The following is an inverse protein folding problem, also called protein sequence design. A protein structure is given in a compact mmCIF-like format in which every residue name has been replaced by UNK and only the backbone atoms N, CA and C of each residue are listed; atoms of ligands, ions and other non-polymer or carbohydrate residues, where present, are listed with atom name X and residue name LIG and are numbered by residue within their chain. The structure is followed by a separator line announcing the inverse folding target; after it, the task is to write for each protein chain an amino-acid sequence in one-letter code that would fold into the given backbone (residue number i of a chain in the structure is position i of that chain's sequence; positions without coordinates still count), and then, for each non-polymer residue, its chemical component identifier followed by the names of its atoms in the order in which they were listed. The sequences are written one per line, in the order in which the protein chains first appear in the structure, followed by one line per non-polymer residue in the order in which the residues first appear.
data_IF_149708312523
#
_entry.id   IF_149708312523
#
_cell.length_a   1.000
_cell.length_b   1.000
_cell.length_c   1.000
_cell.angle_alpha   90.00
_cell.angle_beta   90.00
_cell.angle_gamma   90.00
#
_symmetry.space_group_name_H-M   'P 1'
#
loop_
_entity.id
_entity.type
_entity.pdbx_description
1 polymer ?
#
# COMPACT_ATOMS: atom_id res chain seq x y z
N UNK A 1 17.71 1.17 2.41
CA UNK A 1 16.78 1.11 1.69
C UNK A 1 15.94 1.86 1.60
N UNK A 2 15.65 2.96 0.77
CA UNK A 2 14.61 4.15 1.32
C UNK A 2 13.43 3.97 0.21
N UNK A 3 12.11 3.68 1.30
CA UNK A 3 10.93 2.76 0.70
C UNK A 3 9.93 4.35 1.56
N UNK A 4 8.71 4.45 0.82
CA UNK A 4 7.93 5.28 1.33
C UNK A 4 6.93 4.08 1.68
N UNK A 5 6.45 4.81 2.89
CA UNK A 5 5.08 4.44 3.48
C UNK A 5 3.78 4.37 3.17
N UNK A 6 2.09 3.51 2.84
CA UNK A 6 0.71 4.12 2.12
C UNK A 6 0.20 3.63 3.41
N UNK A 7 -0.71 4.78 4.21
CA UNK A 7 -1.28 4.67 5.10
C UNK A 7 -3.18 4.89 4.19
N UNK A 8 -4.15 4.05 3.98
CA UNK A 8 -5.13 3.96 3.76
C UNK A 8 -6.18 3.16 4.13
N UNK A 9 -7.42 3.73 4.08
CA UNK A 9 -8.30 2.79 4.41
C UNK A 9 -9.18 1.85 3.68
N UNK A 10 -9.24 0.28 4.16
CA UNK A 10 -8.94 -0.44 2.87
C UNK A 10 -11.25 -0.32 2.64
N UNK A 11 -11.17 -0.10 1.14
CA UNK A 11 -12.65 -0.02 1.30
C UNK A 11 -12.78 -0.95 0.25
N UNK A 12 -14.37 -1.49 0.25
CA UNK A 12 -14.94 -2.58 -0.34
C UNK A 12 -14.63 -2.25 -1.80
N UNK A 13 -14.52 -0.94 -2.81
CA UNK A 13 -14.35 -0.66 -3.98
C UNK A 13 -12.94 -1.64 -4.21
N UNK A 14 -12.13 -1.81 -3.42
CA UNK A 14 -10.17 -2.45 -3.88
C UNK A 14 -10.60 -3.32 -3.74
N UNK A 15 -11.62 -4.11 -3.68
CA UNK A 15 -11.91 -5.72 -3.85
C UNK A 15 -11.54 -5.61 -5.40
N UNK A 16 -11.23 -5.04 -6.11
CA UNK A 16 -11.37 -5.31 -7.67
C UNK A 16 -9.94 -5.77 -8.07
N UNK A 17 -8.82 -5.21 -6.62
CA UNK A 17 -7.48 -5.24 -6.46
C UNK A 17 -7.03 -6.76 -6.87
N UNK A 18 -7.89 -7.79 -6.04
CA UNK A 18 -7.57 -9.35 -6.21
C UNK A 18 -7.41 -9.99 -7.11
N UNK A 19 -7.17 -9.53 -8.07
CA UNK A 19 -6.88 -10.41 -9.84
C UNK A 19 -5.24 -10.69 -9.25
N UNK A 20 -5.22 -11.85 -9.54
CA UNK A 20 -3.88 -12.19 -9.51
C UNK A 20 -2.99 -12.32 -10.57
N UNK A 21 -1.93 -11.98 -10.31
CA UNK A 21 -0.67 -11.58 -11.42
C UNK A 21 -0.59 -11.67 -12.51
N UNK A 22 -1.74 -11.85 -13.16
CA UNK A 22 -1.93 -12.67 -14.60
C UNK A 22 -1.95 -11.44 -15.68
N UNK A 23 -2.46 -9.96 -15.28
CA UNK A 23 -2.19 -8.58 -16.19
C UNK A 23 -1.15 -8.09 -15.88
N UNK A 24 -0.28 -7.85 -16.14
CA UNK A 24 0.88 -6.60 -15.70
C UNK A 24 0.51 -5.34 -16.33
N UNK A 25 -0.32 -4.05 -15.21
CA UNK A 25 -1.05 -2.95 -15.51
C UNK A 25 -1.78 -2.86 -15.35
N UNK A 26 -2.94 -3.23 -14.53
CA UNK A 26 -4.31 -2.70 -14.39
C UNK A 26 -4.27 -2.25 -12.84
N UNK A 27 -3.58 -2.13 -11.88
CA UNK A 27 -3.89 -1.46 -10.78
C UNK A 27 -5.15 -0.63 -11.08
N UNK A 28 -6.42 -0.69 -10.62
CA UNK A 28 -7.66 -0.17 -10.71
C UNK A 28 -7.56 0.65 -9.55
N UNK A 29 -7.27 1.22 -8.60
CA UNK A 29 -7.46 1.93 -7.66
C UNK A 29 -6.20 3.01 -8.14
N UNK A 30 -7.01 4.30 -8.44
CA UNK A 30 -6.50 5.25 -8.85
C UNK A 30 -5.49 6.13 -7.77
N UNK A 31 -5.74 5.90 -6.30
CA UNK A 31 -5.20 6.15 -5.40
C UNK A 31 -3.82 5.12 -5.17
N UNK A 32 -3.62 4.13 -5.59
CA UNK A 32 -2.47 3.41 -5.84
C UNK A 32 -1.44 4.00 -7.32
N UNK A 33 -2.21 4.07 -7.97
CA UNK A 33 -1.64 4.88 -9.05
C UNK A 33 -0.60 6.21 -8.83
N UNK A 34 -1.45 6.82 -8.05
CA UNK A 34 -1.22 8.03 -7.52
C UNK A 34 0.18 8.23 -6.86
N UNK A 35 -0.26 7.37 -5.60
CA UNK A 35 0.74 6.98 -4.92
C UNK A 35 2.77 6.56 -5.54
N UNK A 36 2.14 5.70 -6.62
CA UNK A 36 2.99 5.10 -7.29
C UNK A 36 3.92 5.91 -7.83
N UNK A 37 3.19 6.84 -8.70
CA UNK A 37 3.79 7.88 -9.47
C UNK A 37 4.44 8.97 -8.66
N UNK A 38 3.83 9.59 -7.23
CA UNK A 38 4.48 10.33 -7.01
C UNK A 38 5.60 9.80 -6.16
N UNK A 39 5.91 8.27 -5.97
CA UNK A 39 6.84 7.42 -5.41
C UNK A 39 7.72 7.77 -5.99
N UNK A 40 7.48 7.30 -7.31
CA UNK A 40 8.61 7.78 -8.92
C UNK A 40 9.44 9.11 -8.87
N UNK A 41 8.48 10.08 -9.10
CA UNK A 41 8.71 11.85 -9.40
C UNK A 41 9.42 11.99 -7.73
N UNK A 42 9.11 11.49 -6.61
CA UNK A 42 10.05 11.78 -5.46
C UNK A 42 11.86 10.76 -5.89
N UNK A 43 11.43 9.89 -6.57
CA UNK A 43 12.76 9.10 -6.95
C UNK A 43 12.87 7.90 -5.68
N UNK A 44 11.96 7.30 -5.23
CA UNK A 44 11.56 6.40 -4.61
C UNK A 44 11.01 4.75 -5.39
N UNK A 45 12.01 4.01 -5.32
CA UNK A 45 11.16 2.69 -6.18
C UNK A 45 10.74 1.41 -5.67
N UNK A 46 10.67 2.14 -3.89
CA UNK A 46 9.68 1.01 -3.22
C UNK A 46 8.92 1.22 -2.54
N UNK A 47 7.56 1.24 -2.19
CA UNK A 47 6.38 1.82 -2.05
C UNK A 47 5.93 0.29 -0.89
N UNK A 48 5.58 0.35 0.56
CA UNK A 48 5.24 -0.18 1.45
C UNK A 48 3.78 -0.34 1.23
N UNK A 49 2.89 -1.12 1.15
CA UNK A 49 1.29 -0.76 1.21
C UNK A 49 1.02 -2.23 2.14
N UNK A 50 0.16 -2.02 2.99
CA UNK A 50 0.01 -3.06 4.12
C UNK A 50 -0.81 -4.11 3.44
N UNK A 51 -1.68 -3.92 2.35
CA UNK A 51 -2.77 -4.69 2.27
C UNK A 51 -1.61 -6.11 1.10
N UNK A 52 -0.61 -5.35 0.41
CA UNK A 52 0.29 -6.50 -0.61
C UNK A 52 1.52 -6.98 0.06
N UNK A 53 1.87 -5.83 1.08
CA UNK A 53 2.89 -6.71 1.86
C UNK A 53 2.95 -7.85 2.96
N UNK A 54 1.75 -7.54 3.89
CA UNK A 54 1.09 -8.11 4.47
C UNK A 54 -0.19 -9.45 3.91
N UNK A 55 0.72 -10.88 4.41
CA UNK A 55 -0.12 -12.18 3.81
C UNK A 55 -1.54 -11.75 4.79
N UNK A 56 -2.35 -11.38 4.05
CA UNK A 56 -3.88 -11.59 4.84
C UNK A 56 -4.55 -12.54 4.89
N UNK A 57 -3.95 -13.93 4.16
CA UNK A 57 -4.59 -15.32 4.39
C UNK A 57 -4.03 -15.90 5.93
N UNK A 58 -2.66 -15.89 6.40
CA UNK A 58 -2.36 -15.46 7.37
C UNK A 58 -2.74 -15.29 8.36
N UNK A 59 -3.54 -15.10 9.55
CA UNK A 59 -3.70 -14.44 11.15
C UNK A 59 -2.44 -14.68 11.96
N UNK A 60 -1.92 -15.39 11.97
CA UNK A 60 -0.71 -15.15 12.58
C UNK A 60 0.84 -14.59 12.19
N UNK A 61 0.78 -14.94 10.61
CA UNK A 61 1.65 -13.51 10.23
C UNK A 61 1.29 -12.26 10.27
N UNK A 62 -0.04 -11.95 9.77
CA UNK A 62 -0.48 -10.65 10.12
C UNK A 62 -0.80 -10.20 11.30
N UNK A 63 -0.82 -10.96 12.14
CA UNK A 63 -0.73 -10.22 13.56
C UNK A 63 0.47 -9.88 14.43
N UNK A 64 1.60 -10.92 13.70
CA UNK A 64 2.64 -10.20 13.66
C UNK A 64 3.35 -9.11 12.93
N UNK A 65 3.55 -8.92 12.19
CA UNK A 65 3.49 -7.42 10.75
C UNK A 65 2.38 -6.79 11.54
N UNK A 66 1.41 -6.15 12.04
CA UNK A 66 0.50 -5.44 12.42
C UNK A 66 1.24 -4.93 14.03
N UNK A 67 1.78 -5.74 14.52
CA UNK A 67 3.04 -5.80 15.76
C UNK A 67 4.28 -5.12 15.73
N UNK A 68 4.56 -5.03 14.12
CA UNK A 68 5.67 -4.84 13.78
C UNK A 68 5.68 -3.21 12.87
N UNK A 69 4.65 -2.73 12.43
CA UNK A 69 3.69 -1.78 11.79
C UNK A 69 4.67 -0.58 12.62
N UNK A 70 4.61 -0.23 13.88
CA UNK A 70 5.17 0.85 13.98
C UNK A 70 6.60 0.83 13.61
N UNK A 71 7.46 -0.10 13.47
CA UNK A 71 8.47 -0.24 13.18
C UNK A 71 9.00 -0.14 11.38
N UNK A 72 8.11 -0.64 10.29
CA UNK A 72 8.06 -0.28 9.39
C UNK A 72 7.52 0.97 9.11
N UNK A 73 6.86 1.74 9.73
CA UNK A 73 6.59 3.15 9.44
C UNK A 73 7.80 3.89 10.08
N UNK A 74 7.94 3.65 10.91
CA UNK A 74 9.13 4.75 11.75
C UNK A 74 10.32 4.28 10.95
N UNK A 75 10.87 3.37 9.86
CA UNK A 75 11.92 3.22 9.31
C UNK A 75 11.65 3.74 7.55
N UNK A 76 10.40 4.16 7.04
CA UNK A 76 10.11 4.61 6.12
C UNK A 76 10.46 6.36 6.00
N UNK A 77 10.89 6.70 4.67
CA UNK A 77 11.46 7.85 4.98
C UNK A 77 10.25 9.01 4.78
N UNK A 78 9.26 8.52 4.32
CA UNK A 78 7.98 9.34 4.38
C UNK A 78 6.39 8.61 4.08
N UNK A 79 5.39 8.90 4.85
CA UNK A 79 3.87 7.96 4.88
C UNK A 79 3.55 9.23 4.31
N UNK A 80 2.52 8.49 3.09
CA UNK A 80 1.65 8.92 2.72
C UNK A 80 0.46 8.58 3.29
N UNK A 81 -0.57 9.33 3.49
CA UNK A 81 -1.86 8.99 4.08
C UNK A 81 -3.11 9.27 3.90
N UNK A 82 -3.96 8.64 2.96
CA UNK A 82 -4.87 8.43 2.42
C UNK A 82 -6.33 8.78 3.28
N UNK A 83 -6.90 10.05 3.71
CA UNK A 83 -7.51 10.50 4.45
C UNK A 83 -8.75 10.61 3.83
N UNK A 84 -9.47 10.01 2.72
CA UNK A 84 -10.69 10.53 1.69
C UNK A 84 -11.03 10.05 1.23
N UNK A 85 -12.39 9.13 0.68
CA UNK A 85 -13.26 9.31 -0.81
C UNK A 85 -13.27 9.98 -1.48
N UNK A 86 -12.16 10.18 -2.33
CA UNK A 86 -12.02 11.49 -3.19
C UNK A 86 -13.20 10.74 -4.59
N UNK A 87 -14.67 10.88 -4.11
CA UNK A 87 -15.67 10.83 -5.03
C UNK A 87 -15.37 12.43 -6.22
N UNK A 88 -14.95 11.45 -6.96
CA UNK A 88 -14.65 12.42 -8.21
C UNK A 88 -15.89 12.12 -9.12
#
# INVERSE_FOLDING_TARGET
MSYLALSYVWSEVDSDLDCPAETPGVMRSTLLRTVLRLALDLGYQFVWIDRYCIDQDDEKHKMQQIGCMGEIYAGADMTIVAADHVTG
#
